data_IF_454845123388
#
_entry.id   IF_454845123388
#
_cell.length_a   1.000
_cell.length_b   1.000
_cell.length_c   1.000
_cell.angle_alpha   90.00
_cell.angle_beta   90.00
_cell.angle_gamma   90.00
#
_symmetry.space_group_name_H-M   'P 1'
#
loop_
_entity.id
_entity.type
_entity.pdbx_description
1 polymer ?
#
# COMPACT_ATOMS: atom_id res chain seq x y z
N UNK A 1 -9.44 -20.28 59.69
CA UNK A 1 -8.49 -21.04 58.84
C UNK A 1 -9.39 -21.55 57.54
N UNK A 2 -9.29 -20.76 56.64
CA UNK A 2 -10.42 -21.32 55.39
C UNK A 2 -9.02 -21.33 54.61
N UNK A 3 -9.28 -22.74 53.89
CA UNK A 3 -8.59 -22.93 52.53
C UNK A 3 -8.68 -22.94 51.42
N UNK A 4 -8.29 -22.13 50.79
CA UNK A 4 -8.25 -21.78 49.30
C UNK A 4 -7.91 -22.82 48.38
N UNK A 5 -9.09 -23.19 47.88
CA UNK A 5 -9.45 -23.99 46.73
C UNK A 5 -8.61 -24.10 45.54
N UNK A 6 -7.53 -24.28 45.10
CA UNK A 6 -6.56 -24.14 43.61
C UNK A 6 -7.30 -24.89 42.88
N UNK A 7 -8.45 -23.62 41.71
CA UNK A 7 -9.68 -24.00 40.78
C UNK A 7 -8.38 -24.45 39.88
N UNK A 8 -7.14 -24.16 39.53
CA UNK A 8 -6.12 -24.21 37.83
C UNK A 8 -5.92 -26.01 37.79
N UNK A 9 -6.32 -26.78 38.40
CA UNK A 9 -5.71 -28.05 38.40
C UNK A 9 -6.57 -28.95 37.56
N UNK A 10 -7.88 -28.69 37.57
CA UNK A 10 -9.04 -29.81 37.09
C UNK A 10 -9.50 -29.89 35.42
N UNK A 11 -7.87 -29.24 34.61
CA UNK A 11 -8.65 -29.56 32.63
C UNK A 11 -7.70 -30.37 32.36
N UNK A 12 -7.21 -30.76 33.01
CA UNK A 12 -5.49 -31.49 32.33
C UNK A 12 -5.98 -33.32 32.01
N UNK A 13 -6.97 -33.48 32.07
CA UNK A 13 -6.91 -35.06 31.52
C UNK A 13 -8.92 -35.81 30.67
N UNK A 14 -8.80 -35.34 29.52
CA UNK A 14 -9.44 -36.06 28.91
C UNK A 14 -9.87 -35.63 27.44
N UNK A 15 -8.99 -36.69 26.12
CA UNK A 15 -9.56 -36.74 25.01
C UNK A 15 -8.30 -37.44 24.16
N UNK A 16 -8.04 -38.21 24.87
CA UNK A 16 -7.20 -39.75 24.03
C UNK A 16 -8.62 -40.55 23.06
N UNK A 17 -9.23 -39.72 22.11
CA UNK A 17 -9.66 -40.81 21.34
C UNK A 17 -9.34 -40.97 20.15
N UNK A 18 -8.96 -42.02 19.93
CA UNK A 18 -8.86 -42.51 18.66
C UNK A 18 -9.83 -43.29 17.60
N UNK A 19 -10.02 -42.34 16.47
CA UNK A 19 -10.60 -42.80 15.18
C UNK A 19 -9.89 -43.05 14.51
N UNK A 20 -9.73 -44.56 14.18
CA UNK A 20 -9.40 -45.07 12.70
C UNK A 20 -10.79 -45.71 12.40
N UNK A 21 -11.45 -45.13 11.53
CA UNK A 21 -12.45 -45.12 10.70
C UNK A 21 -12.13 -45.38 9.09
N UNK A 22 -11.42 -46.28 7.71
CA UNK A 22 -11.38 -46.13 7.20
C UNK A 22 -12.96 -46.14 6.09
N UNK A 23 -13.10 -44.84 5.22
CA UNK A 23 -14.64 -44.97 4.57
C UNK A 23 -13.86 -44.37 2.97
N UNK A 24 -14.07 -44.82 2.14
CA UNK A 24 -14.04 -44.94 0.94
C UNK A 24 -14.78 -43.83 0.42
N UNK A 25 -15.17 -42.57 0.13
CA UNK A 25 -15.39 -41.34 -0.77
C UNK A 25 -14.89 -40.50 -1.81
N UNK A 26 -14.83 -40.86 -2.66
CA UNK A 26 -14.84 -40.59 -3.64
C UNK A 26 -15.25 -38.21 -3.51
N UNK A 27 -13.84 -38.26 -3.15
CA UNK A 27 -13.74 -36.65 -2.60
C UNK A 27 -14.44 -36.17 -4.23
N UNK A 28 -15.38 -35.08 -3.99
CA UNK A 28 -15.31 -34.10 -5.33
C UNK A 28 -14.15 -33.29 -4.99
N UNK A 29 -13.04 -33.04 -5.98
CA UNK A 29 -12.25 -31.78 -5.50
C UNK A 29 -12.90 -30.29 -5.78
N UNK A 30 -13.14 -29.68 -4.46
CA UNK A 30 -13.20 -28.52 -4.19
C UNK A 30 -12.16 -27.59 -4.35
N UNK A 31 -11.86 -27.48 -6.03
CA UNK A 31 -10.94 -26.50 -6.03
C UNK A 31 -11.61 -25.01 -5.66
N UNK A 32 -11.82 -25.06 -4.71
CA UNK A 32 -10.99 -23.52 -4.19
C UNK A 32 -10.06 -23.04 -3.87
N UNK A 33 -9.84 -22.33 -5.70
CA UNK A 33 -9.15 -21.85 -5.56
C UNK A 33 -8.51 -20.73 -4.39
N UNK A 34 -7.83 -20.81 -3.00
CA UNK A 34 -8.08 -19.83 -2.14
C UNK A 34 -7.29 -18.67 -3.04
N UNK A 35 -8.81 -17.57 -2.91
CA UNK A 35 -8.71 -16.55 -3.88
C UNK A 35 -7.70 -15.40 -2.99
N UNK A 36 -6.16 -15.41 -3.86
CA UNK A 36 -5.35 -14.40 -3.11
C UNK A 36 -6.24 -13.29 -2.74
N UNK A 37 -6.35 -13.27 -1.90
CA UNK A 37 -6.64 -11.55 -1.27
C UNK A 37 -5.47 -11.28 -1.32
N UNK A 38 -5.07 -10.11 -2.60
CA UNK A 38 -4.17 -9.71 -2.54
C UNK A 38 -4.21 -8.22 -1.71
N UNK A 39 -3.92 -8.48 -0.02
CA UNK A 39 -4.24 -7.26 0.45
C UNK A 39 -4.00 -5.81 -0.07
N UNK A 40 -4.22 -5.01 -0.13
CA UNK A 40 -3.47 -3.84 -0.82
C UNK A 40 -2.49 -3.10 -0.07
N UNK A 41 -1.63 -3.45 -0.56
CA UNK A 41 -0.55 -3.16 -0.16
C UNK A 41 -0.43 -2.15 1.21
N UNK A 42 -0.07 -2.41 2.28
CA UNK A 42 -0.75 -2.75 3.74
C UNK A 42 -0.73 -0.69 3.84
N UNK A 43 -1.72 -0.63 3.52
CA UNK A 43 -2.56 0.65 3.88
C UNK A 43 -1.73 1.38 5.42
N UNK A 44 -0.80 1.19 5.69
CA UNK A 44 -0.36 1.34 7.10
C UNK A 44 1.40 1.11 7.62
N UNK A 45 1.96 0.64 6.26
CA UNK A 45 3.67 0.32 6.68
C UNK A 45 3.91 1.73 6.38
N UNK A 46 5.12 2.12 7.29
CA UNK A 46 5.95 3.29 7.06
C UNK A 46 5.90 3.59 5.16
N UNK A 47 5.52 5.08 5.19
CA UNK A 47 4.96 5.39 3.74
C UNK A 47 6.91 5.39 3.38
N UNK A 48 7.20 5.21 2.02
CA UNK A 48 7.66 4.20 1.19
C UNK A 48 8.69 5.20 2.01
N UNK A 49 9.99 4.51 1.97
CA UNK A 49 10.99 4.15 3.00
C UNK A 49 11.93 4.89 2.12
N UNK A 50 12.41 6.27 2.66
CA UNK A 50 13.31 7.05 2.07
C UNK A 50 14.49 6.42 1.83
N UNK A 51 14.68 4.96 2.67
CA UNK A 51 15.77 4.26 2.64
C UNK A 51 16.08 4.03 1.13
N UNK A 52 17.43 3.99 0.76
CA UNK A 52 17.42 3.88 -0.53
C UNK A 52 17.33 2.20 -0.72
N UNK A 53 16.38 1.45 -1.56
CA UNK A 53 16.68 0.12 -1.99
C UNK A 53 17.85 0.20 -3.26
N UNK A 54 18.70 -0.05 -2.68
CA UNK A 54 20.28 -0.53 -3.66
C UNK A 54 19.99 -1.66 -5.12
N UNK A 55 18.71 -1.35 -5.71
CA UNK A 55 18.33 -2.44 -6.67
C UNK A 55 19.96 -2.18 -7.58
N UNK A 56 20.59 -3.65 -7.51
CA UNK A 56 21.81 -4.00 -7.86
C UNK A 56 21.48 -3.98 -9.42
N UNK A 57 21.06 -3.08 -9.97
CA UNK A 57 20.47 -3.05 -11.80
C UNK A 57 20.01 -2.37 -12.15
N UNK A 58 18.95 -2.52 -13.27
CA UNK A 58 18.01 -1.22 -13.56
C UNK A 58 16.24 -1.98 -13.10
N UNK A 59 15.65 -1.47 -12.73
CA UNK A 59 14.32 -2.06 -12.63
C UNK A 59 13.82 -2.88 -13.00
N UNK A 60 13.17 -4.35 -12.44
CA UNK A 60 12.88 -5.17 -13.58
C UNK A 60 11.46 -4.73 -14.01
N UNK A 61 10.81 -6.37 -14.27
CA UNK A 61 9.16 -6.21 -14.69
C UNK A 61 8.35 -5.24 -13.84
N UNK A 62 7.50 -4.53 -14.34
CA UNK A 62 6.55 -3.78 -13.41
C UNK A 62 6.89 -1.97 -13.04
N UNK A 63 8.34 -1.65 -13.45
CA UNK A 63 8.72 -0.51 -13.32
C UNK A 63 8.23 0.28 -14.38
N UNK A 64 7.79 1.41 -14.06
CA UNK A 64 8.04 2.55 -14.72
C UNK A 64 8.66 3.70 -14.73
N UNK A 65 9.43 3.89 -15.75
CA UNK A 65 10.02 5.11 -15.74
C UNK A 65 9.66 6.29 -16.25
N UNK A 66 9.82 7.58 -15.27
CA UNK A 66 9.42 8.59 -15.26
C UNK A 66 10.72 9.71 -14.81
N UNK A 67 10.70 10.35 -16.93
CA UNK A 67 12.00 11.25 -16.33
C UNK A 67 12.11 12.61 -15.92
N UNK A 68 12.60 12.98 -15.02
CA UNK A 68 12.77 14.00 -14.58
C UNK A 68 13.00 15.81 -15.16
N UNK A 69 13.18 15.31 -16.40
CA UNK A 69 13.31 16.68 -17.57
C UNK A 69 12.19 16.94 -17.73
N UNK A 70 10.98 15.86 -17.96
CA UNK A 70 9.68 16.25 -18.66
C UNK A 70 9.35 16.69 -17.04
N UNK A 71 9.29 16.58 -15.95
CA UNK A 71 8.56 17.12 -14.30
C UNK A 71 9.39 17.90 -13.75
N UNK A 72 9.81 19.47 -13.91
CA UNK A 72 11.46 19.56 -13.51
C UNK A 72 10.90 20.21 -11.85
N UNK A 73 9.42 20.18 -11.79
CA UNK A 73 9.39 20.13 -10.41
C UNK A 73 9.50 19.51 -9.16
N UNK A 74 9.55 18.02 -9.61
CA UNK A 74 10.46 16.72 -8.87
C UNK A 74 11.81 16.96 -8.36
N UNK A 75 12.20 17.51 -9.20
CA UNK A 75 13.58 18.24 -8.85
C UNK A 75 13.98 18.86 -7.49
N UNK A 76 12.62 19.72 -7.07
CA UNK A 76 13.03 19.96 -5.72
C UNK A 76 12.28 19.58 -4.83
N UNK A 77 12.76 19.63 -3.47
CA UNK A 77 12.12 19.32 -2.28
C UNK A 77 10.51 20.14 -2.12
N UNK A 78 9.76 19.65 -1.63
CA UNK A 78 8.09 20.03 -1.88
C UNK A 78 7.13 20.31 -3.20
N UNK A 79 7.95 20.15 -4.23
CA UNK A 79 7.62 19.73 -5.68
C UNK A 79 7.11 18.67 -5.94
N UNK A 80 5.65 18.78 -6.43
CA UNK A 80 5.05 17.50 -7.15
C UNK A 80 4.59 17.74 -8.44
N UNK A 81 4.22 16.78 -9.19
CA UNK A 81 3.91 16.70 -10.56
C UNK A 81 2.74 15.10 -11.15
N UNK A 82 1.57 15.89 -11.28
CA UNK A 82 0.74 14.32 -12.38
C UNK A 82 1.57 13.96 -13.39
N UNK A 83 1.45 12.47 -13.16
CA UNK A 83 2.19 11.63 -14.01
C UNK A 83 1.02 10.54 -14.30
N UNK A 84 1.17 10.24 -15.62
CA UNK A 84 -0.18 10.12 -16.47
C UNK A 84 0.36 9.49 -17.42
N UNK A 85 0.21 7.88 -17.39
CA UNK A 85 1.20 7.13 -19.01
C UNK A 85 0.10 5.79 -18.76
N UNK A 86 -0.74 5.85 -19.34
CA UNK A 86 -2.29 5.32 -20.17
C UNK A 86 -1.64 3.68 -20.55
N UNK A 87 -0.30 3.67 -21.12
CA UNK A 87 0.04 2.51 -21.16
C UNK A 87 0.46 1.14 -20.28
N UNK A 88 0.83 2.38 -19.06
CA UNK A 88 0.98 1.62 -17.63
C UNK A 88 -0.28 1.23 -16.84
N UNK A 89 -0.96 2.27 -17.17
CA UNK A 89 -2.19 2.32 -16.28
C UNK A 89 -1.97 3.20 -15.46
N UNK A 90 -1.12 3.91 -15.65
CA UNK A 90 -0.44 4.87 -13.75
C UNK A 90 -1.07 6.10 -14.09
N UNK A 91 -1.48 6.77 -12.88
CA UNK A 91 -1.93 7.77 -12.56
C UNK A 91 -1.81 8.47 -11.51
N UNK A 92 -1.10 8.87 -11.27
CA UNK A 92 -0.31 9.29 -9.64
C UNK A 92 -0.36 10.65 -9.79
N UNK A 93 -0.21 10.63 -8.04
CA UNK A 93 1.01 12.38 -7.68
C UNK A 93 1.65 11.90 -7.66
N UNK A 94 2.98 12.54 -7.62
CA UNK A 94 4.26 12.33 -7.48
C UNK A 94 4.83 13.30 -6.49
N UNK A 95 5.20 13.04 -5.29
CA UNK A 95 5.85 14.45 -4.34
C UNK A 95 7.58 14.10 -4.23
N UNK A 96 7.93 15.40 -4.34
CA UNK A 96 9.60 15.30 -3.83
C UNK A 96 9.26 15.85 -2.32
N UNK A 97 9.25 14.56 -1.58
CA UNK A 97 8.84 14.73 -0.27
C UNK A 97 10.27 15.35 0.53
N UNK A 98 11.48 14.84 0.62
CA UNK A 98 12.71 15.42 0.92
C UNK A 98 13.84 14.79 0.04
N UNK A 99 15.18 15.18 0.35
CA UNK A 99 16.00 15.28 -0.60
C UNK A 99 16.33 13.59 -0.86
N UNK A 100 16.31 13.54 -2.45
CA UNK A 100 16.10 11.55 -2.59
C UNK A 100 15.45 11.01 -2.57
N UNK A 101 13.98 12.07 -1.68
CA UNK A 101 13.11 11.21 -1.32
C UNK A 101 11.75 11.54 -2.30
N UNK A 102 10.76 10.47 -2.58
CA UNK A 102 9.58 10.36 -3.19
C UNK A 102 8.45 9.68 -3.10
N UNK A 103 7.48 10.18 -2.65
CA UNK A 103 6.14 9.24 -3.00
C UNK A 103 5.04 9.07 -4.32
N UNK A 104 4.90 8.00 -4.11
CA UNK A 104 4.10 8.46 -5.67
C UNK A 104 2.95 7.58 -5.46
N UNK A 105 1.20 8.31 -5.44
CA UNK A 105 0.11 8.34 -4.78
C UNK A 105 -0.87 8.17 -6.07
N UNK A 106 -1.95 7.46 -5.77
CA UNK A 106 -3.14 6.70 -7.08
C UNK A 106 -3.57 8.43 -6.73
N UNK A 107 -4.40 8.18 -7.83
CA UNK A 107 -4.69 9.93 -8.06
C UNK A 107 -6.46 9.51 -7.35
N UNK A 108 -7.19 8.84 -7.49
CA UNK A 108 -8.50 7.99 -7.50
C UNK A 108 -8.72 8.34 -5.86
N UNK A 109 -9.54 9.10 -5.74
CA UNK A 109 -9.96 9.13 -4.07
C UNK A 109 -10.45 8.24 -3.06
N UNK A 110 -9.88 7.62 -2.02
CA UNK A 110 -10.74 6.45 -1.99
C UNK A 110 -12.25 6.99 -1.19
N UNK A 111 -12.53 7.45 -0.86
CA UNK A 111 -13.95 8.17 -0.68
C UNK A 111 -14.91 7.71 -1.96
N UNK A 112 -14.63 8.24 -3.09
CA UNK A 112 -15.19 7.87 -4.43
C UNK A 112 -14.21 8.02 -5.60
N UNK A 113 -14.83 8.45 -6.86
CA UNK A 113 -13.89 8.19 -7.85
C UNK A 113 -13.33 9.88 -8.19
N UNK A 114 -13.29 10.51 -7.42
CA UNK A 114 -12.50 11.94 -7.50
C UNK A 114 -11.38 12.02 -7.67
N UNK A 115 -10.71 12.33 -9.12
CA UNK A 115 -9.26 12.52 -8.53
C UNK A 115 -8.56 13.71 -7.32
N UNK A 116 -7.56 13.27 -6.75
CA UNK A 116 -7.36 14.52 -5.66
C UNK A 116 -6.06 14.91 -6.60
N UNK A 117 -6.23 16.37 -6.31
CA UNK A 117 -4.96 17.39 -6.40
C UNK A 117 -4.03 17.79 -5.07
N UNK A 118 -2.80 17.93 -5.77
CA UNK A 118 -1.15 18.35 -4.68
C UNK A 118 -1.94 20.26 -4.59
N UNK A 119 -1.92 19.85 -3.30
CA UNK A 119 -2.08 21.74 -2.24
C UNK A 119 -1.15 22.19 -2.15
N UNK A 120 0.51 22.89 -2.67
CA UNK A 120 1.02 23.14 -1.89
C UNK A 120 1.40 23.74 -1.01
N UNK A 121 0.59 24.64 -0.48
CA UNK A 121 0.08 25.42 0.09
C UNK A 121 0.24 24.71 1.84
N UNK A 122 -0.36 23.57 1.52
CA UNK A 122 -0.26 23.16 2.95
C UNK A 122 0.36 21.46 3.00
N UNK A 123 0.67 21.12 1.75
CA UNK A 123 2.10 20.14 1.77
C UNK A 123 0.92 18.96 1.90
N UNK A 124 -0.83 18.60 1.57
CA UNK A 124 -1.30 17.83 1.48
C UNK A 124 -1.89 17.49 0.34
N UNK A 125 -2.43 15.98 -0.10
CA UNK A 125 -3.74 15.94 -1.22
C UNK A 125 -4.59 16.04 -0.72
N UNK A 126 -5.66 17.24 -1.67
CA UNK A 126 -7.40 17.28 -1.30
C UNK A 126 -7.84 16.81 -2.54
N UNK A 127 -8.76 16.29 -2.01
CA UNK A 127 -10.10 15.87 -3.23
C UNK A 127 -11.18 16.80 -2.58
N UNK A 128 -10.72 17.50 -4.83
CA UNK A 128 -12.10 18.33 -4.80
C UNK A 128 -13.70 18.63 -4.54
N UNK A 129 -14.22 16.71 -4.67
CA UNK A 129 -15.34 16.92 -4.40
C UNK A 129 -16.08 16.52 -3.18
N UNK A 130 -15.45 16.49 -2.25
CA UNK A 130 -15.74 15.99 -0.74
C UNK A 130 -14.65 16.19 0.20
N UNK A 131 -13.93 17.01 0.14
CA UNK A 131 -12.60 17.90 0.90
C UNK A 131 -12.08 16.98 1.65
N UNK A 132 -12.07 15.52 1.19
CA UNK A 132 -10.90 14.57 1.75
C UNK A 132 -9.70 15.08 1.61
N UNK A 133 -8.88 15.09 3.14
CA UNK A 133 -7.49 15.72 2.58
C UNK A 133 -6.66 14.11 3.14
N UNK A 134 -5.38 14.05 2.74
CA UNK A 134 -4.49 12.86 3.09
C UNK A 134 -2.98 13.70 2.95
N UNK A 135 -2.09 12.87 3.96
CA UNK A 135 -0.78 13.81 4.23
C UNK A 135 -0.31 13.57 2.48
N UNK A 136 1.40 13.69 2.26
CA UNK A 136 2.20 13.63 1.57
C UNK A 136 2.51 11.75 0.95
N UNK A 137 2.14 11.40 1.88
CA UNK A 137 2.46 9.45 2.29
C UNK A 137 1.30 8.76 2.10
N UNK A 138 -0.15 9.69 1.78
CA UNK A 138 -1.34 9.37 1.23
C UNK A 138 -2.46 8.91 2.74
N UNK A 139 -1.88 9.02 4.04
CA UNK A 139 -2.98 8.94 4.84
C UNK A 139 -3.73 9.82 5.25
N UNK A 140 -5.01 9.06 5.78
CA UNK A 140 -5.97 10.43 5.66
C UNK A 140 -6.04 11.51 6.70
N UNK A 141 -6.26 12.38 6.89
CA UNK A 141 -6.03 13.25 7.65
C UNK A 141 -7.27 14.46 7.83
N UNK A 142 -8.35 13.87 6.96
CA UNK A 142 -9.88 14.40 7.15
C UNK A 142 -10.79 13.59 6.14
N UNK A 143 -12.32 13.33 6.76
CA UNK A 143 -12.61 12.44 5.43
C UNK A 143 -13.96 13.55 5.02
N UNK A 144 -14.39 12.92 4.16
CA UNK A 144 -15.13 11.33 4.45
C UNK A 144 -14.15 10.16 3.86
N UNK A 145 -13.03 10.34 3.93
CA UNK A 145 -12.59 9.07 3.27
C UNK A 145 -12.03 8.51 4.41
N UNK A 146 -12.07 7.38 4.52
CA UNK A 146 -12.03 6.71 5.57
C UNK A 146 -10.79 5.21 5.57
N UNK A 147 -10.01 5.51 3.89
CA UNK A 147 -8.88 4.28 4.03
C UNK A 147 -7.69 5.72 3.36
N UNK A 148 -6.36 5.57 3.35
CA UNK A 148 -5.36 5.55 2.57
C UNK A 148 -5.26 5.69 1.46
N UNK A 149 -4.77 7.07 0.39
CA UNK A 149 -4.33 6.88 -0.65
C UNK A 149 -3.50 5.33 -1.09
N UNK A 150 -3.37 4.67 -2.17
CA UNK A 150 -2.59 3.92 -2.71
C UNK A 150 -1.41 4.33 -3.05
N UNK A 151 -0.01 3.53 -2.39
CA UNK A 151 1.21 4.28 -2.45
C UNK A 151 2.01 3.71 -3.58
N UNK A 152 2.79 3.81 -4.31
CA UNK A 152 4.02 3.01 -5.46
C UNK A 152 5.18 3.25 -5.15
N UNK A 153 5.84 1.81 -4.75
CA UNK A 153 7.13 2.19 -4.43
C UNK A 153 7.93 2.92 -5.35
N UNK A 154 8.96 3.73 -5.02
CA UNK A 154 9.69 4.97 -6.11
C UNK A 154 11.00 4.74 -5.52
N UNK A 155 11.96 4.46 -6.83
CA UNK A 155 13.10 4.89 -6.78
C UNK A 155 14.09 5.94 -7.86
N UNK A 156 14.67 6.66 -7.36
CA UNK A 156 15.27 7.54 -8.52
C UNK A 156 17.04 6.81 -8.77
N UNK A 157 17.35 6.93 -9.65
CA UNK A 157 17.99 6.53 -10.70
C UNK A 157 18.82 8.02 -11.64
N UNK A 158 19.72 8.57 -11.36
CA UNK A 158 20.03 9.67 -12.02
C UNK A 158 19.14 10.41 -12.60
N UNK A 159 18.28 10.67 -13.45
CA UNK A 159 17.37 12.20 -14.06
C UNK A 159 15.95 11.03 -14.04
N UNK A 160 16.02 10.40 -13.76
CA UNK A 160 14.67 9.87 -13.95
C UNK A 160 14.12 9.02 -12.62
N UNK A 161 12.78 8.90 -12.39
CA UNK A 161 12.21 8.05 -11.22
C UNK A 161 11.75 6.64 -11.50
N UNK A 162 11.65 6.06 -11.22
CA UNK A 162 11.43 4.40 -11.72
C UNK A 162 9.96 4.13 -10.18
N UNK A 163 8.48 3.98 -10.89
CA UNK A 163 7.84 3.92 -9.85
C UNK A 163 7.15 2.08 -10.37
N UNK A 164 7.32 1.19 -9.37
CA UNK A 164 7.08 0.00 -9.21
C UNK A 164 5.29 -0.25 -9.52
N UNK A 165 4.42 -0.52 -10.16
CA UNK A 165 3.06 -0.62 -10.49
C UNK A 165 3.12 -2.03 -11.03
N UNK A 166 2.77 -3.44 -9.98
CA UNK A 166 2.84 -4.61 -10.27
C UNK A 166 1.15 -4.77 -11.31
N UNK A 167 1.61 -5.71 -11.83
CA UNK A 167 0.38 -6.13 -12.70
C UNK A 167 -0.65 -6.87 -12.52
#
# INVERSE_FOLDING_TARGET
MTGEVDRRAALGTLLKGTCALAAFGAGCGDGWREAVVLDPPDAGGPGPSCAPPVPSGPPGEGWVEVSLVDYPALEVPGGAAEVRIPQALLDVVVVHTSPGCYAALWRICTHGDCAVDWVPADGVMECPCHGSRFTQEGQVLNGPATRPLAAFPVVRQGASLFIHRPR
#
